data_IF_467187716099
#
_entry.id   IF_467187716099
#
_cell.length_a   1.000
_cell.length_b   1.000
_cell.length_c   1.000
_cell.angle_alpha   90.00
_cell.angle_beta   90.00
_cell.angle_gamma   90.00
#
_symmetry.space_group_name_H-M   'P 1'
#
loop_
_entity.id
_entity.type
_entity.pdbx_description
1 polymer ?
#
# COMPACT_ATOMS: atom_id res chain seq x y z
N UNK A 1 52.35 -29.82 -0.55
CA UNK A 1 51.81 -31.01 -1.51
C UNK A 1 50.13 -29.92 -1.79
N UNK A 2 49.90 -29.71 -3.38
CA UNK A 2 48.99 -28.65 -3.74
C UNK A 2 47.27 -30.33 -3.58
N UNK A 3 46.83 -29.35 -3.00
CA UNK A 3 45.47 -30.24 -3.19
C UNK A 3 45.02 -29.93 -4.77
N UNK A 4 44.84 -31.12 -5.54
CA UNK A 4 43.96 -31.64 -6.90
C UNK A 4 42.33 -31.16 -6.09
N UNK A 5 41.90 -30.08 -6.69
CA UNK A 5 40.45 -30.18 -7.12
C UNK A 5 40.00 -31.46 -7.99
N UNK A 6 39.18 -32.48 -7.60
CA UNK A 6 38.51 -33.23 -8.42
C UNK A 6 37.59 -33.18 -9.72
N UNK A 7 38.32 -33.29 -11.13
CA UNK A 7 37.51 -32.80 -12.33
C UNK A 7 36.94 -33.69 -12.19
N UNK A 8 35.61 -32.52 -12.53
CA UNK A 8 34.32 -32.96 -12.90
C UNK A 8 34.19 -34.04 -14.36
N UNK A 9 33.91 -35.07 -13.98
CA UNK A 9 33.97 -35.70 -14.97
C UNK A 9 32.62 -35.78 -15.61
N UNK A 10 32.75 -34.54 -17.20
CA UNK A 10 31.21 -35.01 -17.38
C UNK A 10 30.71 -36.66 -18.02
N UNK A 11 29.46 -37.02 -17.05
CA UNK A 11 29.33 -38.34 -17.71
C UNK A 11 28.62 -38.15 -19.58
N UNK A 12 28.81 -39.41 -19.85
CA UNK A 12 28.28 -40.06 -21.62
C UNK A 12 27.37 -39.00 -22.12
N UNK A 13 27.01 -38.62 -23.37
CA UNK A 13 26.38 -38.34 -24.10
C UNK A 13 25.12 -39.80 -23.72
N UNK A 14 24.03 -39.46 -23.69
CA UNK A 14 22.80 -40.09 -23.60
C UNK A 14 22.35 -40.82 -22.53
N UNK A 15 23.06 -40.39 -21.12
CA UNK A 15 22.02 -40.85 -20.06
C UNK A 15 21.42 -39.66 -19.44
N UNK A 16 20.18 -40.00 -18.95
CA UNK A 16 19.26 -38.65 -18.64
C UNK A 16 17.66 -39.13 -18.85
N UNK A 17 16.65 -38.79 -18.26
CA UNK A 17 15.79 -38.85 -18.59
C UNK A 17 15.27 -38.19 -20.23
N UNK A 18 14.65 -38.96 -21.43
CA UNK A 18 14.14 -37.81 -22.54
C UNK A 18 12.94 -36.85 -21.83
N UNK A 19 12.93 -36.12 -21.91
CA UNK A 19 11.93 -34.80 -21.81
C UNK A 19 10.89 -34.19 -22.53
N UNK A 20 11.43 -34.29 -23.99
CA UNK A 20 10.72 -33.76 -25.29
C UNK A 20 9.15 -34.34 -25.42
N UNK A 21 8.26 -33.17 -25.54
CA UNK A 21 7.40 -34.02 -25.57
C UNK A 21 6.90 -35.23 -26.94
N UNK A 22 7.88 -35.12 -27.84
CA UNK A 22 7.79 -36.43 -29.02
C UNK A 22 8.54 -37.51 -28.12
N UNK A 23 9.75 -37.51 -27.35
CA UNK A 23 11.27 -38.51 -27.13
C UNK A 23 11.88 -39.05 -28.66
N UNK A 24 11.89 -37.74 -28.53
CA UNK A 24 13.08 -37.54 -29.94
C UNK A 24 13.88 -37.95 -29.56
N UNK A 25 14.68 -37.81 -28.21
CA UNK A 25 16.07 -38.02 -27.48
C UNK A 25 16.89 -36.19 -28.19
N UNK A 26 15.72 -34.97 -27.96
CA UNK A 26 16.19 -33.53 -28.65
C UNK A 26 16.78 -33.12 -27.15
N UNK A 27 16.64 -33.53 -25.87
CA UNK A 27 16.47 -32.96 -24.50
C UNK A 27 16.59 -34.22 -23.53
N UNK A 28 18.02 -34.60 -23.35
CA UNK A 28 17.48 -35.27 -21.81
C UNK A 28 18.43 -34.90 -20.43
N UNK A 29 17.25 -35.05 -19.47
CA UNK A 29 17.55 -34.54 -18.06
C UNK A 29 18.46 -35.62 -17.11
N UNK A 30 19.11 -35.41 -16.80
CA UNK A 30 20.09 -35.72 -15.81
C UNK A 30 19.93 -35.20 -14.34
N UNK A 31 19.54 -35.71 -13.37
CA UNK A 31 19.35 -34.88 -11.94
C UNK A 31 20.38 -35.59 -10.97
N UNK A 32 21.12 -34.13 -10.48
CA UNK A 32 22.15 -34.18 -10.06
C UNK A 32 22.20 -34.11 -8.48
N UNK A 33 21.32 -33.58 -7.95
CA UNK A 33 20.75 -32.98 -6.83
C UNK A 33 19.45 -32.69 -6.92
N UNK A 34 18.66 -33.85 -5.81
CA UNK A 34 17.23 -33.36 -6.13
C UNK A 34 17.01 -31.93 -5.17
N UNK A 35 15.50 -31.13 -5.42
CA UNK A 35 15.16 -30.01 -5.07
C UNK A 35 14.26 -30.28 -4.31
N UNK A 36 13.56 -29.19 -3.47
CA UNK A 36 12.70 -29.90 -2.45
C UNK A 36 10.88 -29.02 -3.15
N UNK A 37 10.15 -29.64 -2.51
CA UNK A 37 8.32 -29.26 -2.84
C UNK A 37 8.12 -30.40 -3.93
N UNK A 38 7.23 -30.44 -4.05
CA UNK A 38 6.35 -30.96 -5.33
C UNK A 38 5.60 -30.46 -6.89
N UNK A 39 6.10 -28.73 -6.64
CA UNK A 39 5.79 -27.79 -7.39
C UNK A 39 7.07 -27.19 -8.38
N UNK A 40 6.79 -27.06 -9.41
CA UNK A 40 7.46 -27.03 -11.13
C UNK A 40 7.09 -25.50 -11.54
N UNK A 41 7.91 -24.20 -12.31
CA UNK A 41 7.76 -23.05 -12.76
C UNK A 41 6.67 -24.06 -13.92
N UNK A 42 5.63 -22.47 -14.07
CA UNK A 42 4.53 -22.84 -15.00
C UNK A 42 5.28 -21.56 -16.01
N UNK A 43 4.85 -21.56 -17.54
CA UNK A 43 4.62 -20.93 -18.77
C UNK A 43 4.45 -19.46 -18.13
N UNK A 44 5.28 -18.29 -18.03
CA UNK A 44 5.01 -17.10 -18.22
C UNK A 44 5.70 -16.64 -16.83
N UNK A 45 5.86 -17.67 -15.74
CA UNK A 45 6.83 -17.37 -14.51
C UNK A 45 8.25 -16.73 -14.88
N UNK A 46 8.53 -16.16 -13.87
CA UNK A 46 9.87 -15.24 -14.11
C UNK A 46 11.16 -16.40 -12.97
N UNK A 47 11.49 -17.46 -13.55
CA UNK A 47 13.12 -17.85 -12.87
C UNK A 47 13.81 -17.38 -13.04
N UNK A 48 14.72 -17.90 -11.70
CA UNK A 48 15.63 -17.98 -11.50
C UNK A 48 17.16 -18.89 -11.26
N UNK A 49 17.85 -18.62 -12.04
CA UNK A 49 19.05 -20.00 -12.37
C UNK A 49 20.25 -19.34 -12.17
N UNK A 50 21.42 -20.45 -11.56
CA UNK A 50 22.86 -20.70 -11.79
C UNK A 50 22.72 -21.17 -13.27
N UNK A 51 23.78 -21.42 -14.32
CA UNK A 51 23.93 -22.28 -15.00
C UNK A 51 25.46 -22.22 -15.16
N UNK A 52 26.03 -23.57 -15.79
CA UNK A 52 27.24 -23.96 -16.70
C UNK A 52 27.27 -24.53 -17.67
N UNK A 53 27.56 -23.77 -19.12
CA UNK A 53 27.26 -24.04 -20.19
C UNK A 53 28.33 -24.74 -21.27
N UNK A 54 28.51 -25.91 -21.31
CA UNK A 54 29.27 -27.14 -21.88
C UNK A 54 29.47 -27.42 -23.22
N UNK A 55 30.28 -27.21 -24.03
CA UNK A 55 30.11 -28.10 -25.55
C UNK A 55 30.69 -30.13 -25.06
N UNK A 56 30.21 -30.68 -26.05
CA UNK A 56 30.29 -32.11 -25.53
C UNK A 56 31.65 -32.16 -25.59
N UNK A 57 32.73 -31.71 -26.28
CA UNK A 57 34.00 -32.16 -25.51
C UNK A 57 34.62 -31.39 -24.16
N UNK A 58 33.60 -30.61 -23.17
CA UNK A 58 33.25 -30.36 -22.28
C UNK A 58 34.30 -28.85 -22.25
N UNK A 59 34.33 -28.10 -23.37
CA UNK A 59 34.75 -26.87 -23.73
C UNK A 59 33.67 -25.94 -22.86
N UNK A 60 33.84 -25.29 -21.97
CA UNK A 60 32.95 -24.18 -21.44
C UNK A 60 32.99 -22.99 -22.38
N UNK A 61 32.03 -22.53 -22.65
CA UNK A 61 31.57 -21.84 -23.60
C UNK A 61 30.24 -20.12 -22.83
N UNK A 62 29.62 -20.54 -21.69
CA UNK A 62 29.22 -19.34 -20.57
C UNK A 62 29.24 -19.97 -19.51
N UNK A 63 29.18 -19.17 -18.51
CA UNK A 63 28.68 -19.73 -16.89
C UNK A 63 28.13 -17.87 -16.53
N UNK A 64 26.90 -18.40 -15.62
CA UNK A 64 26.63 -17.08 -14.49
C UNK A 64 27.09 -17.14 -13.49
N UNK A 65 27.76 -18.52 -13.01
CA UNK A 65 28.24 -18.37 -11.84
C UNK A 65 30.45 -17.71 -11.59
N UNK A 66 30.73 -17.66 -13.53
CA UNK A 66 31.79 -16.77 -13.54
C UNK A 66 31.61 -15.52 -13.37
N UNK A 67 30.70 -15.15 -13.68
CA UNK A 67 29.77 -13.62 -13.16
C UNK A 67 29.26 -12.81 -12.11
N UNK A 68 29.51 -13.74 -11.22
CA UNK A 68 28.81 -13.65 -9.66
C UNK A 68 27.40 -13.08 -10.03
N UNK A 69 26.91 -13.25 -10.70
CA UNK A 69 24.82 -13.09 -10.76
C UNK A 69 24.08 -14.32 -11.26
N UNK A 70 22.76 -14.15 -10.49
CA UNK A 70 21.81 -14.79 -11.36
C UNK A 70 21.60 -14.58 -12.55
N UNK A 71 20.84 -15.58 -13.62
CA UNK A 71 20.38 -15.45 -14.79
C UNK A 71 18.75 -15.59 -14.33
N UNK A 72 18.05 -14.68 -14.93
CA UNK A 72 16.78 -14.46 -14.92
C UNK A 72 16.14 -14.22 -16.04
N UNK A 73 14.89 -15.11 -16.38
CA UNK A 73 14.15 -14.84 -17.51
C UNK A 73 12.65 -15.79 -17.00
N UNK A 74 11.77 -15.13 -18.46
CA UNK A 74 10.48 -15.78 -18.61
C UNK A 74 10.39 -16.85 -18.82
N UNK A 75 9.78 -18.00 -18.10
CA UNK A 75 9.57 -19.47 -18.67
C UNK A 75 8.06 -19.30 -19.78
N UNK A 76 9.51 -20.42 -20.86
CA UNK A 76 8.44 -20.73 -22.77
C UNK A 76 7.82 -19.87 -22.76
N UNK A 77 8.61 -18.41 -23.23
CA UNK A 77 8.50 -17.30 -23.89
C UNK A 77 9.46 -17.25 -24.78
N UNK A 78 9.96 -18.22 -25.12
CA UNK A 78 11.26 -18.07 -25.95
C UNK A 78 12.16 -16.99 -25.69
N UNK A 79 12.45 -17.09 -24.99
CA UNK A 79 13.49 -16.12 -24.25
C UNK A 79 14.70 -16.74 -24.21
N UNK A 80 14.87 -18.02 -24.04
CA UNK A 80 15.90 -18.70 -23.96
C UNK A 80 16.08 -20.10 -25.54
N UNK A 81 17.20 -20.89 -25.26
CA UNK A 81 16.60 -22.00 -25.77
C UNK A 81 15.66 -23.20 -25.52
N UNK A 82 15.35 -23.72 -26.63
CA UNK A 82 13.79 -24.44 -26.62
C UNK A 82 14.14 -25.62 -25.37
N UNK A 83 15.39 -26.31 -25.66
CA UNK A 83 15.78 -27.17 -24.22
C UNK A 83 15.76 -27.12 -22.96
N UNK A 84 15.99 -25.18 -22.52
CA UNK A 84 15.96 -24.50 -21.22
C UNK A 84 14.26 -24.46 -20.75
N UNK A 85 13.46 -23.89 -21.86
CA UNK A 85 12.29 -24.20 -21.66
C UNK A 85 11.32 -24.95 -21.35
N UNK A 86 12.02 -26.03 -22.15
CA UNK A 86 11.73 -27.66 -21.23
C UNK A 86 12.18 -27.93 -20.07
N UNK A 87 13.81 -28.17 -20.26
CA UNK A 87 14.08 -28.44 -18.89
C UNK A 87 14.16 -27.76 -17.75
N UNK A 88 13.64 -25.96 -17.64
CA UNK A 88 13.85 -25.84 -16.59
C UNK A 88 11.85 -25.83 -16.38
N UNK A 89 10.97 -26.26 -16.78
CA UNK A 89 9.85 -26.68 -16.74
C UNK A 89 9.70 -27.70 -15.78
N UNK A 90 10.58 -29.04 -15.77
CA UNK A 90 10.46 -29.82 -15.09
C UNK A 90 11.05 -30.03 -13.45
N UNK A 91 11.97 -28.63 -13.32
CA UNK A 91 12.88 -28.49 -11.92
C UNK A 91 12.08 -28.13 -11.21
N UNK A 92 12.58 -28.75 -9.61
CA UNK A 92 11.55 -28.38 -8.41
C UNK A 92 12.77 -27.15 -7.70
N UNK A 93 12.65 -26.77 -6.59
CA UNK A 93 13.44 -25.53 -5.81
C UNK A 93 14.41 -25.91 -5.55
N UNK A 94 15.57 -26.05 -5.95
CA UNK A 94 17.42 -26.11 -5.43
C UNK A 94 17.22 -27.06 -5.86
N UNK A 95 16.92 -27.71 -7.22
CA UNK A 95 17.23 -29.03 -7.59
C UNK A 95 18.35 -28.32 -8.81
N UNK A 96 19.75 -29.67 -8.83
CA UNK A 96 20.94 -29.28 -9.98
C UNK A 96 20.56 -29.96 -11.02
N UNK A 97 20.16 -30.10 -11.89
CA UNK A 97 19.91 -31.16 -13.26
C UNK A 97 21.45 -30.83 -14.27
N UNK A 98 21.33 -31.53 -15.26
CA UNK A 98 22.22 -31.79 -16.18
C UNK A 98 21.20 -32.07 -17.62
N UNK A 99 21.34 -30.85 -18.47
CA UNK A 99 20.68 -31.03 -19.49
C UNK A 99 21.51 -31.41 -20.56
N UNK A 100 21.16 -32.33 -21.72
CA UNK A 100 21.92 -32.71 -22.66
C UNK A 100 20.99 -31.79 -23.92
N UNK A 101 21.40 -31.09 -24.52
CA UNK A 101 20.50 -30.31 -25.86
C UNK A 101 20.70 -30.32 -27.03
N UNK A 102 19.87 -31.26 -27.70
CA UNK A 102 20.23 -31.59 -29.36
C UNK A 102 20.47 -30.03 -29.94
N UNK A 103 21.51 -30.05 -31.59
CA UNK A 103 21.40 -28.73 -31.45
C UNK A 103 19.77 -27.91 -32.56
N UNK A 104 18.99 -28.70 -32.59
CA UNK A 104 17.62 -28.13 -33.09
C UNK A 104 16.37 -27.71 -31.63
N UNK A 105 17.25 -28.11 -30.61
CA UNK A 105 16.70 -27.55 -29.05
C UNK A 105 17.25 -26.42 -29.15
N UNK A 106 18.70 -26.44 -29.47
CA UNK A 106 19.51 -24.81 -29.16
C UNK A 106 19.61 -24.07 -30.04
N UNK A 107 20.73 -23.97 -31.22
CA UNK A 107 21.23 -22.62 -31.80
C UNK A 107 21.03 -23.49 -33.36
N UNK A 108 20.81 -24.95 -33.25
CA UNK A 108 20.88 -25.33 -34.74
C UNK A 108 21.93 -25.50 -35.66
N UNK A 109 21.46 -25.16 -36.93
CA UNK A 109 22.95 -25.26 -38.32
C UNK A 109 23.13 -24.02 -38.35
N UNK A 110 22.95 -22.81 -37.72
CA UNK A 110 23.62 -21.90 -37.40
C UNK A 110 24.50 -21.89 -36.63
N UNK A 111 23.89 -22.36 -35.13
CA UNK A 111 25.18 -21.92 -34.23
C UNK A 111 25.07 -20.47 -33.65
N UNK A 112 25.83 -20.38 -32.36
CA UNK A 112 26.25 -18.88 -32.06
C UNK A 112 27.69 -18.70 -32.52
N UNK A 113 28.28 -18.47 -33.30
CA UNK A 113 29.61 -17.67 -33.46
C UNK A 113 30.17 -16.52 -32.68
N UNK A 114 31.03 -16.41 -32.16
CA UNK A 114 32.57 -17.42 -32.50
C UNK A 114 32.43 -18.81 -31.58
N UNK A 115 31.25 -18.91 -30.39
CA UNK A 115 31.91 -19.43 -29.31
C UNK A 115 30.71 -21.01 -29.43
N UNK A 116 29.70 -21.62 -29.98
CA UNK A 116 29.10 -22.43 -30.48
C UNK A 116 28.91 -22.55 -31.86
N UNK A 117 29.80 -23.85 -32.31
CA UNK A 117 29.71 -24.28 -33.73
C UNK A 117 28.17 -24.75 -34.04
N UNK A 118 27.30 -24.55 -35.75
CA UNK A 118 26.85 -24.95 -36.17
C UNK A 118 26.53 -26.36 -35.94
N UNK A 119 25.43 -26.79 -35.61
CA UNK A 119 24.88 -28.07 -34.66
C UNK A 119 25.65 -28.75 -33.92
N UNK A 120 25.55 -27.88 -32.87
CA UNK A 120 26.54 -28.24 -32.04
C UNK A 120 25.54 -29.07 -30.62
N UNK A 121 25.76 -29.70 -30.11
CA UNK A 121 25.15 -30.30 -29.04
C UNK A 121 25.81 -29.65 -27.40
N UNK A 122 24.81 -29.32 -26.85
CA UNK A 122 25.27 -28.36 -25.55
C UNK A 122 24.76 -29.19 -24.47
N UNK A 123 25.63 -29.20 -23.52
CA UNK A 123 25.25 -29.74 -22.29
C UNK A 123 25.24 -28.42 -21.18
N UNK A 124 24.04 -28.44 -20.54
CA UNK A 124 24.19 -27.68 -19.34
C UNK A 124 24.19 -27.78 -17.95
N UNK A 125 24.58 -27.97 -16.79
CA UNK A 125 24.18 -27.75 -15.68
C UNK A 125 23.45 -26.30 -15.18
N UNK A 126 22.61 -27.05 -14.94
CA UNK A 126 21.40 -25.74 -13.79
C UNK A 126 20.84 -25.99 -12.56
N UNK A 127 21.12 -25.12 -11.92
CA UNK A 127 20.64 -24.76 -10.37
C UNK A 127 19.29 -24.47 -10.52
N UNK A 128 17.96 -24.26 -10.08
CA UNK A 128 16.35 -23.74 -10.10
C UNK A 128 16.64 -22.80 -8.46
N UNK A 129 16.98 -21.84 -8.07
CA UNK A 129 16.88 -20.95 -6.83
C UNK A 129 15.75 -21.07 -6.75
N UNK A 130 14.51 -20.23 -7.76
CA UNK A 130 13.20 -19.98 -7.41
C UNK A 130 12.46 -19.71 -9.00
N UNK A 131 11.41 -19.43 -8.62
CA UNK A 131 10.28 -18.96 -9.45
C UNK A 131 9.49 -18.02 -9.17
N UNK A 132 8.37 -17.00 -10.06
CA UNK A 132 7.30 -16.00 -9.50
C UNK A 132 8.29 -15.07 -8.16
N UNK A 133 9.18 -14.41 -8.09
CA UNK A 133 9.63 -13.51 -7.30
C UNK A 133 8.82 -12.20 -7.25
N UNK A 134 7.96 -12.20 -6.17
CA UNK A 134 7.28 -10.42 -6.44
C UNK A 134 7.57 -9.88 -4.91
N UNK A 135 8.56 -8.96 -5.96
CA UNK A 135 8.87 -7.79 -5.23
C UNK A 135 7.99 -6.88 -4.16
N UNK A 136 8.70 -6.91 -2.79
CA UNK A 136 7.44 -6.33 -1.75
C UNK A 136 7.90 -5.01 -1.45
N UNK A 137 9.22 -4.82 -1.56
CA UNK A 137 9.69 -3.37 -1.52
C UNK A 137 10.40 -2.97 -2.71
N UNK A 138 10.62 -1.81 -2.75
CA UNK A 138 10.84 -0.93 -3.89
C UNK A 138 12.76 -0.97 -4.21
N UNK A 139 13.50 -0.95 -3.14
CA UNK A 139 14.85 -1.72 -3.00
C UNK A 139 15.23 -3.13 -3.47
N UNK A 140 14.53 -4.38 -3.31
CA UNK A 140 14.55 -5.70 -3.67
C UNK A 140 15.03 -6.35 -1.57
N UNK A 141 15.00 -5.23 -1.02
CA UNK A 141 15.39 -5.50 0.41
C UNK A 141 14.25 -6.54 0.75
N UNK A 142 12.79 -7.48 0.23
CA UNK A 142 11.81 -8.37 0.67
C UNK A 142 11.16 -8.60 -0.41
N UNK A 143 11.01 -10.23 -0.83
CA UNK A 143 10.52 -10.79 -1.80
C UNK A 143 9.91 -11.60 -1.39
N UNK A 144 8.72 -11.70 -2.22
CA UNK A 144 7.60 -13.03 -2.08
C UNK A 144 7.91 -14.49 -3.12
N UNK A 145 8.19 -15.43 -3.05
CA UNK A 145 7.72 -16.67 -3.98
C UNK A 145 7.05 -17.67 -3.69
N UNK A 146 5.92 -18.12 -4.26
CA UNK A 146 4.38 -18.98 -3.89
C UNK A 146 5.30 -20.07 -4.26
N UNK A 147 5.14 -21.26 -2.77
CA UNK A 147 4.91 -21.97 -2.81
C UNK A 147 3.51 -22.74 -2.85
N UNK A 148 2.74 -22.54 -3.16
CA UNK A 148 1.29 -23.27 -3.46
C UNK A 148 0.78 -22.32 -3.95
N UNK A 149 -0.24 -22.34 -5.06
CA UNK A 149 -0.80 -21.87 -6.15
C UNK A 149 -2.49 -22.13 -5.42
N UNK A 150 -3.47 -21.18 -5.73
CA UNK A 150 -5.19 -21.72 -5.53
C UNK A 150 -5.62 -21.22 -7.09
N UNK A 151 -6.34 -21.89 -7.73
CA UNK A 151 -7.44 -21.69 -8.79
C UNK A 151 -8.82 -20.88 -8.13
N UNK A 152 -8.30 -20.08 -6.68
CA UNK A 152 -9.66 -19.50 -6.31
C UNK A 152 -10.07 -18.17 -6.86
N UNK A 153 -11.20 -18.19 -7.27
CA UNK A 153 -11.95 -16.82 -8.50
C UNK A 153 -11.96 -15.76 -7.23
N UNK A 154 -11.88 -16.29 -5.47
CA UNK A 154 -11.88 -15.29 -4.29
C UNK A 154 -10.58 -14.15 -4.52
N UNK A 155 -10.65 -12.55 -4.24
CA UNK A 155 -9.69 -12.13 -4.42
C UNK A 155 -9.31 -11.62 -2.94
N UNK A 156 -7.71 -11.42 -3.28
CA UNK A 156 -7.02 -11.42 -2.44
C UNK A 156 -7.90 -10.22 -1.18
N UNK A 157 -6.68 -10.90 0.18
CA UNK A 157 -7.23 -9.39 1.43
C UNK A 157 -6.90 -8.14 1.22
N UNK A 158 -8.11 -7.59 1.70
CA UNK A 158 -8.17 -5.85 1.65
C UNK A 158 -8.12 -5.32 3.08
N UNK A 159 -7.07 -3.85 3.10
CA UNK A 159 -7.16 -3.33 3.94
C UNK A 159 -8.23 -3.27 5.05
N UNK A 160 -8.75 -3.32 6.33
CA UNK A 160 -9.95 -3.89 7.28
C UNK A 160 -10.41 -5.58 7.38
N UNK A 161 -10.32 -6.04 6.51
CA UNK A 161 -10.40 -7.16 6.21
C UNK A 161 -9.89 -7.78 7.35
N UNK A 162 -10.73 -9.11 8.15
CA UNK A 162 -10.18 -9.99 9.07
C UNK A 162 -9.44 -11.04 8.05
N UNK A 163 -8.58 -11.66 8.75
CA UNK A 163 -7.82 -12.79 8.33
C UNK A 163 -7.16 -13.64 8.98
N UNK A 164 -7.20 -15.26 8.85
CA UNK A 164 -6.55 -16.12 9.98
C UNK A 164 -4.97 -16.72 8.62
N UNK A 165 -4.12 -16.59 9.39
CA UNK A 165 -2.63 -16.86 8.77
C UNK A 165 -1.85 -17.93 9.72
N UNK A 166 -1.80 -18.89 8.94
CA UNK A 166 -0.23 -19.54 9.06
C UNK A 166 1.17 -18.68 9.29
N UNK A 167 1.89 -18.49 9.77
CA UNK A 167 3.07 -18.02 9.43
C UNK A 167 4.27 -18.78 10.75
N UNK A 168 5.21 -19.24 10.32
CA UNK A 168 6.43 -19.70 10.09
C UNK A 168 7.90 -18.60 9.93
N UNK A 169 7.96 -18.15 10.90
CA UNK A 169 9.54 -17.22 10.89
C UNK A 169 10.51 -18.09 11.30
N UNK A 170 11.45 -18.10 10.92
CA UNK A 170 12.98 -18.52 10.91
C UNK A 170 14.14 -17.42 10.41
N UNK A 171 15.00 -17.64 11.04
CA UNK A 171 16.60 -16.59 10.71
C UNK A 171 17.42 -18.20 10.54
N UNK A 172 18.51 -18.07 8.98
CA UNK A 172 18.75 -19.02 8.98
C UNK A 172 18.27 -20.68 9.11
N UNK A 173 18.68 -21.62 9.47
CA UNK A 173 17.79 -22.34 10.30
C UNK A 173 17.19 -22.49 11.42
N UNK A 174 16.81 -21.79 12.31
CA UNK A 174 16.52 -21.78 13.41
C UNK A 174 15.13 -20.59 13.09
N UNK A 175 13.93 -21.79 13.58
CA UNK A 175 12.88 -21.13 13.30
C UNK A 175 12.19 -21.02 15.15
N UNK A 176 11.87 -19.45 14.80
CA UNK A 176 11.22 -18.84 15.96
C UNK A 176 9.90 -18.25 16.28
N UNK A 177 9.31 -18.18 15.37
CA UNK A 177 7.85 -18.61 15.58
C UNK A 177 7.28 -19.46 14.43
N UNK A 178 6.14 -20.03 14.68
CA UNK A 178 5.37 -21.03 14.37
C UNK A 178 4.06 -20.94 14.41
N UNK A 179 3.00 -20.30 14.29
CA UNK A 179 1.74 -20.13 14.87
C UNK A 179 0.39 -19.32 13.44
N UNK A 180 -0.70 -19.88 14.17
CA UNK A 180 -1.79 -19.74 13.80
C UNK A 180 -2.07 -18.14 14.35
N UNK A 181 -2.80 -17.01 13.60
CA UNK A 181 -2.92 -15.42 14.14
C UNK A 181 -3.82 -15.24 13.21
N UNK A 182 -4.92 -14.88 14.29
CA UNK A 182 -6.47 -14.21 13.50
C UNK A 182 -6.15 -12.88 13.60
N UNK A 183 -6.40 -11.66 12.43
CA UNK A 183 -6.00 -10.32 12.85
C UNK A 183 -6.57 -9.62 11.56
N UNK A 184 -6.77 -8.14 11.80
CA UNK A 184 -7.21 -7.31 10.88
C UNK A 184 -6.12 -6.46 9.91
N UNK A 185 -6.30 -6.40 8.10
CA UNK A 185 -5.55 -6.39 7.82
C UNK A 185 -5.21 -4.55 7.80
N UNK A 186 -4.44 -4.14 8.21
CA UNK A 186 -3.86 -2.59 8.51
C UNK A 186 -3.82 -3.13 10.63
N UNK A 187 -3.53 -3.92 10.43
CA UNK A 187 -3.54 -4.04 12.27
C UNK A 187 -2.41 -4.85 12.74
N UNK A 188 -2.09 -5.58 11.65
CA UNK A 188 -0.82 -6.88 12.05
C UNK A 188 0.42 -6.05 12.65
N UNK A 189 0.47 -5.45 13.17
CA UNK A 189 1.74 -4.80 14.10
C UNK A 189 1.20 -5.32 15.48
N UNK A 190 -0.30 -5.13 15.72
CA UNK A 190 -1.16 -5.19 17.21
C UNK A 190 -1.16 -6.99 17.66
N UNK A 191 -0.58 -7.59 16.52
CA UNK A 191 -0.34 -9.16 16.34
C UNK A 191 0.24 -9.44 16.52
N UNK A 192 1.88 -8.67 16.17
CA UNK A 192 3.23 -8.98 16.29
C UNK A 192 3.40 -9.66 15.18
N UNK A 193 2.58 -9.20 13.62
CA UNK A 193 3.18 -9.28 12.33
C UNK A 193 3.87 -8.14 11.47
N UNK A 194 4.89 -8.69 11.16
CA UNK A 194 5.53 -7.73 10.19
C UNK A 194 5.21 -6.60 9.38
N UNK A 195 5.32 -5.32 8.84
CA UNK A 195 4.79 -4.80 7.83
C UNK A 195 4.87 -5.23 6.60
N UNK A 196 6.34 -5.95 6.28
CA UNK A 196 6.22 -6.60 4.89
C UNK A 196 5.73 -7.96 5.20
N UNK A 197 5.64 -8.66 5.82
CA UNK A 197 4.98 -9.57 5.95
C UNK A 197 3.51 -9.51 5.39
N UNK A 198 2.67 -8.39 6.43
CA UNK A 198 1.40 -7.90 6.46
C UNK A 198 1.26 -7.54 4.54
N UNK A 199 2.49 -6.88 3.88
CA UNK A 199 2.07 -6.98 2.41
C UNK A 199 2.21 -7.87 1.90
N UNK A 200 2.61 -8.96 1.92
CA UNK A 200 3.15 -10.31 1.35
C UNK A 200 1.62 -11.01 1.26
N UNK A 201 0.87 -10.87 2.48
CA UNK A 201 -0.84 -11.53 2.69
C UNK A 201 -1.39 -10.76 1.93
N UNK A 202 -1.57 -9.30 1.54
CA UNK A 202 -2.25 -8.98 0.52
C UNK A 202 -1.81 -9.52 -0.74
N UNK A 203 -1.17 -10.39 -1.07
CA UNK A 203 -1.03 -11.02 -2.27
C UNK A 203 -1.45 -12.51 -2.64
N UNK A 204 -1.56 -12.42 -1.39
CA UNK A 204 -2.18 -14.00 -1.20
C UNK A 204 -3.84 -14.12 -1.22
N UNK A 205 -4.68 -15.57 -2.14
CA UNK A 205 -5.33 -15.79 -1.76
C UNK A 205 -5.60 -16.86 -0.91
N UNK A 206 -7.15 -17.41 -0.49
CA UNK A 206 -7.05 -18.31 0.48
C UNK A 206 -6.87 -19.71 0.02
N UNK A 207 -6.07 -20.17 1.00
CA UNK A 207 -5.62 -21.85 0.76
C UNK A 207 -3.70 -21.61 -0.02
N UNK A 208 -3.70 -20.20 -0.66
CA UNK A 208 -2.43 -20.20 -1.11
C UNK A 208 -0.98 -19.88 0.00
N UNK A 209 0.89 -20.98 -0.13
CA UNK A 209 1.43 -20.62 0.70
C UNK A 209 2.27 -20.03 -0.06
N UNK A 210 3.34 -19.18 0.62
CA UNK A 210 4.41 -17.90 -0.05
C UNK A 210 5.62 -18.43 1.21
N UNK A 211 6.49 -18.12 0.16
CA UNK A 211 7.96 -18.04 0.89
C UNK A 211 8.18 -16.61 1.14
N UNK A 212 8.35 -15.78 2.12
CA UNK A 212 8.82 -14.74 1.70
C UNK A 212 10.63 -14.57 2.79
N UNK A 213 11.52 -13.52 1.74
CA UNK A 213 12.75 -13.45 2.03
C UNK A 213 13.09 -12.31 2.30
N UNK A 214 13.44 -11.62 4.04
CA UNK A 214 13.09 -10.49 4.42
C UNK A 214 14.50 -9.87 4.67
N UNK A 215 15.31 -9.22 3.83
CA UNK A 215 16.46 -8.65 4.76
C UNK A 215 16.30 -7.93 5.94
N UNK A 216 17.68 -7.52 6.66
CA UNK A 216 17.67 -6.89 8.00
C UNK A 216 16.75 -5.07 8.25
N UNK A 217 16.54 -4.35 7.06
CA UNK A 217 16.08 -3.54 6.94
C UNK A 217 14.15 -3.44 6.78
N UNK A 218 14.09 -4.49 6.55
CA UNK A 218 12.38 -4.79 6.79
C UNK A 218 12.20 -5.82 7.80
N UNK A 219 13.22 -6.24 8.61
CA UNK A 219 12.58 -7.01 9.42
C UNK A 219 13.34 -6.83 11.26
N UNK A 220 13.60 -6.85 11.87
CA UNK A 220 14.02 -6.33 13.42
C UNK A 220 15.24 -4.97 13.22
N UNK A 221 15.80 -5.01 12.15
CA UNK A 221 17.28 -4.30 12.19
C UNK A 221 18.24 -4.28 12.76
N UNK A 222 18.87 -3.33 13.09
CA UNK A 222 20.42 -3.71 14.24
C UNK A 222 20.11 -3.89 15.42
N UNK A 223 18.74 -3.77 16.27
CA UNK A 223 18.33 -4.19 17.26
C UNK A 223 18.56 -5.87 17.52
N UNK A 224 17.93 -6.35 15.93
CA UNK A 224 17.19 -8.02 16.50
C UNK A 224 16.07 -7.41 17.25
N UNK A 225 15.49 -9.09 18.06
CA UNK A 225 14.43 -9.22 18.66
C UNK A 225 15.26 -10.42 20.04
N UNK A 226 15.32 -9.58 21.09
CA UNK A 226 15.85 -10.63 22.28
C UNK A 226 14.74 -11.92 22.36
N UNK A 227 13.50 -11.48 22.33
CA UNK A 227 12.59 -11.95 22.70
C UNK A 227 12.33 -13.58 21.59
N UNK A 228 12.42 -12.80 20.50
CA UNK A 228 12.22 -14.50 19.87
C UNK A 228 13.83 -14.97 18.83
N UNK A 229 14.71 -14.26 20.25
CA UNK A 229 16.55 -15.05 19.83
C UNK A 229 16.88 -14.37 18.58
N UNK A 230 16.68 -13.31 17.47
CA UNK A 230 17.02 -13.01 16.53
C UNK A 230 18.07 -12.22 16.97
N UNK A 231 19.18 -11.81 16.29
CA UNK A 231 20.15 -11.30 16.11
C UNK A 231 20.13 -10.00 15.56
N UNK A 232 21.04 -8.71 15.95
CA UNK A 232 21.19 -8.18 15.00
C UNK A 232 21.37 -8.29 13.72
N UNK A 233 21.12 -7.35 12.73
CA UNK A 233 21.04 -7.49 11.32
C UNK A 233 20.80 -8.61 10.71
N UNK A 234 20.00 -9.40 11.51
CA UNK A 234 19.52 -10.48 10.80
C UNK A 234 18.68 -10.29 9.44
N UNK A 235 18.95 -11.40 8.75
CA UNK A 235 17.74 -11.77 7.48
C UNK A 235 17.04 -12.92 8.20
N UNK A 236 15.52 -12.58 7.36
CA UNK A 236 14.52 -13.38 7.87
C UNK A 236 13.69 -14.44 6.81
N UNK A 237 13.24 -15.27 7.15
CA UNK A 237 12.51 -16.37 6.07
C UNK A 237 11.23 -16.56 6.54
N UNK A 238 10.18 -16.29 6.10
CA UNK A 238 8.74 -16.70 5.98
C UNK A 238 7.84 -17.88 5.64
N UNK A 239 7.34 -18.24 5.76
CA UNK A 239 6.11 -19.86 5.07
C UNK A 239 5.42 -18.97 5.83
N UNK A 240 3.92 -18.20 5.11
CA UNK A 240 2.66 -17.94 5.12
C UNK A 240 2.37 -18.40 4.54
N UNK A 241 1.18 -18.93 4.81
CA UNK A 241 -0.23 -19.68 4.66
C UNK A 241 -1.64 -18.62 5.26
N UNK A 242 -2.18 -18.50 3.91
CA UNK A 242 -4.00 -17.73 4.12
C UNK A 242 -4.63 -18.56 4.41
N UNK A 243 -4.88 -19.07 5.57
CA UNK A 243 -6.06 -20.22 5.90
C UNK A 243 -7.03 -19.85 5.27
N UNK A 244 -7.86 -18.55 5.73
CA UNK A 244 -8.88 -18.05 5.64
C UNK A 244 -9.59 -16.62 5.63
N UNK A 245 -10.21 -15.94 4.90
CA UNK A 245 -10.39 -14.67 4.72
C UNK A 245 -11.92 -14.61 4.96
N UNK A 246 -12.15 -13.20 5.59
CA UNK A 246 -13.28 -12.98 5.60
C UNK A 246 -13.66 -12.46 4.50
N UNK A 247 -15.14 -13.37 4.13
CA UNK A 247 -16.10 -13.14 2.96
C UNK A 247 -16.48 -11.64 2.77
N UNK A 248 -15.78 -11.17 1.33
CA UNK A 248 -16.17 -10.26 0.58
C UNK A 248 -17.52 -10.10 0.21
N UNK A 249 -18.30 -9.11 0.57
CA UNK A 249 -19.66 -9.19 0.60
C UNK A 249 -20.27 -8.68 -1.06
N UNK A 250 -20.56 -8.91 -1.54
CA UNK A 250 -21.28 -8.75 -2.81
C UNK A 250 -22.54 -8.43 -2.78
N UNK A 251 -22.93 -7.10 -3.67
CA UNK A 251 -24.77 -6.96 -3.35
C UNK A 251 -25.53 -8.45 -3.92
N UNK A 252 -24.73 -9.34 -4.94
CA UNK A 252 -25.71 -10.08 -5.44
C UNK A 252 -25.41 -11.44 -4.10
N UNK A 253 -24.50 -11.27 -3.13
CA UNK A 253 -24.30 -12.48 -2.13
C UNK A 253 -24.75 -12.01 -1.00
N UNK A 254 -26.05 -11.58 -1.00
CA UNK A 254 -26.20 -11.41 0.64
C UNK A 254 -27.48 -10.46 0.55
N UNK A 255 -28.43 -11.90 1.25
CA UNK A 255 -30.21 -11.03 1.72
C UNK A 255 -30.08 -9.92 2.19
N UNK A 256 -31.29 -9.81 2.52
CA UNK A 256 -31.63 -8.67 3.58
C UNK A 256 -31.30 -8.38 4.90
N UNK A 257 -31.56 -9.68 5.68
CA UNK A 257 -30.98 -10.23 6.65
C UNK A 257 -29.49 -10.05 7.39
N UNK A 258 -28.89 -11.02 6.33
CA UNK A 258 -27.11 -10.84 6.14
C UNK A 258 -26.56 -9.46 6.42
N UNK A 259 -27.28 -8.41 5.10
CA UNK A 259 -26.77 -7.22 4.87
C UNK A 259 -26.84 -6.19 6.45
N UNK A 260 -27.95 -6.31 7.24
CA UNK A 260 -28.40 -5.56 8.06
C UNK A 260 -27.28 -6.45 9.21
N UNK A 261 -26.77 -7.36 9.92
CA UNK A 261 -25.86 -7.94 10.71
C UNK A 261 -24.89 -7.55 10.22
N UNK A 262 -23.95 -7.86 8.93
CA UNK A 262 -22.52 -7.29 8.49
C UNK A 262 -22.61 -6.03 8.98
N UNK A 263 -23.51 -5.20 8.77
CA UNK A 263 -23.81 -3.43 9.09
C UNK A 263 -23.60 -3.27 10.68
N UNK A 264 -24.51 -3.94 11.44
CA UNK A 264 -24.31 -4.29 13.19
C UNK A 264 -22.58 -4.84 13.44
N UNK A 265 -22.20 -5.72 12.46
CA UNK A 265 -20.77 -6.30 12.92
C UNK A 265 -19.88 -4.84 12.57
N UNK A 266 -19.23 -4.49 11.39
CA UNK A 266 -18.64 -3.41 11.14
C UNK A 266 -19.04 -1.97 12.58
N UNK A 267 -20.06 -1.68 12.55
CA UNK A 267 -20.59 -0.59 13.95
C UNK A 267 -19.61 -0.71 14.66
N UNK A 268 -19.68 -2.20 15.24
CA UNK A 268 -19.16 -2.96 16.40
C UNK A 268 -17.60 -2.69 16.63
N UNK A 269 -16.97 -3.40 15.63
CA UNK A 269 -15.80 -2.95 14.85
C UNK A 269 -14.90 -2.05 14.86
N UNK A 270 -16.00 -0.91 14.45
CA UNK A 270 -15.34 0.49 14.27
C UNK A 270 -15.15 1.29 15.56
N UNK A 271 -16.10 0.15 16.10
CA UNK A 271 -16.04 1.40 17.79
C UNK A 271 -15.02 0.55 18.72
N UNK A 272 -14.71 -0.60 18.56
CA UNK A 272 -13.65 -1.27 19.07
C UNK A 272 -11.88 -0.43 18.77
N UNK A 273 -12.33 -0.18 17.29
CA UNK A 273 -10.67 0.35 16.78
C UNK A 273 -10.88 2.07 17.02
N UNK A 274 -11.76 2.65 17.29
CA UNK A 274 -12.04 3.93 17.87
C UNK A 274 -11.31 3.73 19.28
N UNK A 275 -11.75 3.03 19.95
CA UNK A 275 -11.52 3.32 21.18
C UNK A 275 -9.78 2.50 21.92
N UNK A 276 -9.44 1.98 20.56
CA UNK A 276 -7.59 1.41 20.61
C UNK A 276 -6.90 2.39 19.47
N UNK A 277 -7.66 3.27 19.80
CA UNK A 277 -7.08 4.67 18.62
C UNK A 277 -6.68 4.35 17.12
N UNK A 278 -7.33 3.52 16.78
CA UNK A 278 -6.82 2.70 15.15
C UNK A 278 -7.69 3.26 14.27
N UNK A 279 -7.29 4.86 13.90
CA UNK A 279 -8.56 5.71 13.43
C UNK A 279 -8.73 4.98 11.63
N UNK A 280 -7.68 4.79 11.34
CA UNK A 280 -8.40 4.27 9.81
C UNK A 280 -9.04 3.22 10.02
N UNK A 281 -8.53 2.42 10.42
CA UNK A 281 -9.65 1.08 10.53
C UNK A 281 -11.15 1.26 11.27
N UNK A 282 -11.10 2.21 12.11
CA UNK A 282 -12.48 2.55 12.45
C UNK A 282 -13.30 3.49 11.17
N UNK A 283 -12.50 4.36 11.02
CA UNK A 283 -13.34 5.05 9.47
C UNK A 283 -13.76 4.03 8.43
N UNK A 284 -12.55 3.21 8.00
CA UNK A 284 -12.93 2.43 6.89
C UNK A 284 -14.51 1.38 6.92
N UNK A 285 -14.55 0.73 8.56
CA UNK A 285 -15.22 -0.07 8.85
C UNK A 285 -16.69 0.92 9.06
N UNK A 286 -16.72 2.06 9.29
CA UNK A 286 -17.86 2.76 9.80
C UNK A 286 -18.44 3.35 8.12
N UNK A 287 -16.94 3.29 6.81
CA UNK A 287 -18.02 3.74 5.26
C UNK A 287 -18.19 2.31 4.91
N UNK A 288 -17.79 1.15 5.19
CA UNK A 288 -18.30 -0.32 5.08
C UNK A 288 -19.78 -0.42 5.26
N UNK A 289 -20.19 0.40 6.07
CA UNK A 289 -21.90 0.52 6.46
C UNK A 289 -22.65 0.67 5.74
N UNK A 290 -22.31 1.53 5.07
CA UNK A 290 -22.86 2.82 4.15
C UNK A 290 -22.56 2.17 2.38
N UNK A 291 -21.74 1.42 1.86
CA UNK A 291 -21.10 0.32 1.37
C UNK A 291 -22.15 -0.53 1.35
N UNK A 292 -22.36 -1.42 2.57
CA UNK A 292 -23.60 -2.77 2.37
C UNK A 292 -25.01 -2.30 2.47
N UNK A 293 -24.99 -1.40 2.88
CA UNK A 293 -26.80 -0.93 2.48
C UNK A 293 -26.76 -0.22 1.78
N UNK A 294 -26.30 0.21 0.94
CA UNK A 294 -26.16 1.13 -0.34
C UNK A 294 -27.79 0.55 -0.97
N UNK A 295 -28.01 -0.07 -1.37
CA UNK A 295 -29.38 -0.93 -1.83
C UNK A 295 -30.13 -1.31 -0.85
N UNK A 296 -31.20 -0.75 -0.88
CA UNK A 296 -32.50 -1.28 0.26
C UNK A 296 -33.56 -0.87 -0.13
N UNK A 297 -34.22 -1.18 -1.56
CA UNK A 297 -35.35 -0.91 -2.15
C UNK A 297 -36.41 -2.40 -2.02
N UNK A 298 -35.66 -3.62 -1.72
CA UNK A 298 -36.64 -4.57 -1.68
C UNK A 298 -36.78 -4.92 0.71
N UNK A 299 -36.07 -4.20 0.94
CA UNK A 299 -36.32 -3.76 2.31
C UNK A 299 -37.39 -3.93 2.84
N UNK A 300 -38.09 -4.65 3.99
CA UNK A 300 -39.25 -4.63 4.47
C UNK A 300 -39.15 -2.93 5.44
N UNK A 301 -40.38 -2.35 5.98
CA UNK A 301 -40.55 -0.77 6.12
C UNK A 301 -39.47 -1.08 7.49
N UNK A 302 -39.37 -2.01 8.76
CA UNK A 302 -39.03 -2.11 9.69
C UNK A 302 -37.22 -2.23 9.05
N UNK A 303 -36.79 -3.05 7.93
CA UNK A 303 -35.30 -2.96 7.81
C UNK A 303 -35.06 -2.11 7.33
N UNK A 304 -35.72 -0.77 7.09
CA UNK A 304 -35.37 0.13 5.74
C UNK A 304 -35.51 1.10 6.99
N UNK A 305 -36.21 1.07 7.87
CA UNK A 305 -36.02 1.80 9.58
C UNK A 305 -34.37 1.84 9.87
N UNK A 306 -34.60 0.19 10.32
CA UNK A 306 -32.60 -0.78 10.95
C UNK A 306 -31.98 0.08 10.39
N UNK A 307 -31.64 -0.07 8.59
CA UNK A 307 -30.64 0.35 8.17
C UNK A 307 -30.46 1.77 7.99
N UNK A 308 -31.62 3.03 8.43
CA UNK A 308 -31.41 3.81 8.08
C UNK A 308 -30.90 4.36 9.59
N UNK A 309 -31.18 3.58 10.83
CA UNK A 309 -29.87 3.76 11.96
C UNK A 309 -28.59 3.49 12.04
N UNK A 310 -28.58 2.41 11.36
CA UNK A 310 -27.01 1.79 11.21
C UNK A 310 -26.34 2.75 10.40
N UNK A 311 -26.92 3.45 9.43
CA UNK A 311 -26.24 4.27 8.47
C UNK A 311 -25.90 5.60 8.81
N UNK A 312 -26.99 6.19 9.59
CA UNK A 312 -26.72 7.07 10.88
C UNK A 312 -25.81 7.13 12.01
N UNK A 313 -26.11 6.16 12.55
CA UNK A 313 -24.59 5.95 13.49
C UNK A 313 -23.15 5.29 13.10
N UNK A 314 -23.06 5.08 11.68
CA UNK A 314 -22.16 4.78 10.66
C UNK A 314 -21.61 6.63 11.05
N UNK A 315 -22.30 7.34 10.08
CA UNK A 315 -21.92 8.86 10.12
C UNK A 315 -21.52 9.79 10.80
N UNK A 316 -22.11 9.58 11.89
CA UNK A 316 -22.12 10.09 13.55
C UNK A 316 -20.90 9.80 13.94
N UNK A 317 -20.31 8.48 13.44
CA UNK A 317 -19.05 7.98 14.44
C UNK A 317 -18.09 8.40 13.59
N UNK A 318 -18.12 8.29 11.93
CA UNK A 318 -17.36 8.83 10.99
C UNK A 318 -17.11 10.25 11.47
N UNK A 319 -17.89 10.51 11.84
CA UNK A 319 -18.07 12.34 12.19
C UNK A 319 -16.75 12.65 13.13
N UNK A 320 -17.28 11.30 14.23
CA UNK A 320 -16.47 11.39 15.77
C UNK A 320 -14.56 11.11 15.25
N UNK A 321 -14.57 10.55 14.53
CA UNK A 321 -12.94 9.65 14.26
C UNK A 321 -12.50 10.94 13.40
N UNK A 322 -12.65 11.48 12.69
CA UNK A 322 -12.13 12.83 11.81
C UNK A 322 -12.34 13.66 13.34
N UNK A 323 -13.06 14.35 13.75
CA UNK A 323 -12.78 15.32 14.50
C UNK A 323 -11.74 14.82 15.24
N UNK A 324 -11.62 13.65 15.86
CA UNK A 324 -10.36 12.69 16.43
C UNK A 324 -8.68 13.28 15.53
N UNK A 325 -8.73 13.31 14.66
CA UNK A 325 -7.42 13.23 13.76
C UNK A 325 -7.84 14.69 13.18
N UNK A 326 -8.07 15.74 13.77
CA UNK A 326 -8.05 17.39 13.32
C UNK A 326 -8.90 17.38 11.66
N UNK A 327 -9.56 16.00 10.72
CA UNK A 327 -9.94 16.29 9.29
C UNK A 327 -11.15 17.10 9.75
N UNK A 328 -11.47 17.77 9.91
CA UNK A 328 -12.55 19.08 10.10
C UNK A 328 -13.77 19.40 8.86
N UNK A 329 -12.85 18.89 7.46
CA UNK A 329 -13.33 18.91 6.35
C UNK A 329 -14.44 17.53 6.53
N UNK A 330 -13.57 16.49 6.56
CA UNK A 330 -13.91 15.39 6.79
C UNK A 330 -15.23 14.90 7.30
N UNK A 331 -14.92 15.86 8.51
CA UNK A 331 -15.75 15.78 9.90
C UNK A 331 -17.59 16.76 9.33
N UNK A 332 -16.77 17.39 9.05
CA UNK A 332 -17.83 17.93 8.56
C UNK A 332 -19.11 17.47 7.40
N UNK A 333 -18.61 16.84 6.31
CA UNK A 333 -19.37 16.12 5.59
C UNK A 333 -20.00 14.71 5.67
N UNK A 334 -19.05 14.27 7.03
CA UNK A 334 -19.95 12.93 7.56
C UNK A 334 -20.95 13.22 8.40
N UNK A 335 -20.99 14.57 9.16
CA UNK A 335 -22.30 15.19 9.49
C UNK A 335 -23.23 15.94 8.56
N UNK A 336 -23.22 16.13 7.03
CA UNK A 336 -23.42 16.71 6.21
C UNK A 336 -24.57 15.03 6.06
N UNK A 337 -24.13 14.27 5.56
CA UNK A 337 -24.59 12.90 5.33
C UNK A 337 -25.78 12.54 6.42
N UNK A 338 -25.18 12.45 7.49
CA UNK A 338 -25.94 12.15 8.49
C UNK A 338 -27.11 12.89 9.25
N UNK A 339 -26.77 13.84 8.55
CA UNK A 339 -28.33 15.34 8.81
C UNK A 339 -28.99 15.24 7.46
N UNK A 340 -28.55 14.54 6.30
CA UNK A 340 -29.61 14.27 5.30
C UNK A 340 -30.73 13.06 5.75
N UNK A 341 -30.10 12.33 6.49
CA UNK A 341 -30.98 11.25 7.60
C UNK A 341 -32.24 11.39 8.43
N UNK A 342 -31.00 12.68 9.34
CA UNK A 342 -32.15 12.94 10.38
C UNK A 342 -31.22 14.66 10.75
N UNK A 343 -32.38 15.43 10.02
CA UNK A 343 -32.00 16.84 9.88
C UNK A 343 -32.10 17.37 10.92
N UNK A 344 -32.69 16.86 12.43
CA UNK A 344 -32.81 17.33 13.87
C UNK A 344 -32.01 16.92 14.70
N UNK A 345 -30.89 16.06 14.13
CA UNK A 345 -29.46 15.41 14.77
C UNK A 345 -29.02 15.73 15.79
N UNK A 346 -29.58 15.92 16.97
CA UNK A 346 -28.46 16.93 17.65
C UNK A 346 -26.99 16.64 17.83
N UNK A 347 -26.15 15.70 17.74
CA UNK A 347 -24.81 15.34 17.48
C UNK A 347 -24.30 15.37 16.56
N UNK A 348 -24.91 15.21 15.13
CA UNK A 348 -24.48 15.52 14.02
C UNK A 348 -24.23 17.31 14.14
N UNK A 349 -25.34 17.75 14.65
CA UNK A 349 -25.29 19.72 14.16
C UNK A 349 -24.04 20.14 15.28
N UNK A 350 -23.87 19.61 16.51
CA UNK A 350 -23.33 19.46 17.36
C UNK A 350 -21.47 19.56 17.14
N UNK A 351 -21.27 18.40 16.34
CA UNK A 351 -19.91 17.84 15.84
C UNK A 351 -19.87 18.75 14.56
N UNK A 352 -20.79 18.95 14.16
CA UNK A 352 -20.34 20.01 12.36
C UNK A 352 -19.60 21.19 12.82
N UNK A 353 -20.60 21.93 14.05
CA UNK A 353 -20.19 23.24 14.57
C UNK A 353 -18.50 22.70 15.28
N UNK A 354 -18.15 21.67 15.81
CA UNK A 354 -16.50 21.78 16.61
C UNK A 354 -15.84 21.90 15.08
N UNK A 355 -16.42 21.00 14.24
CA UNK A 355 -15.19 20.76 12.83
C UNK A 355 -14.88 22.17 12.25
N UNK A 356 -16.65 23.08 12.12
CA UNK A 356 -16.22 24.35 11.42
C UNK A 356 -15.48 25.69 12.38
N UNK A 357 -15.57 25.09 13.25
CA UNK A 357 -14.93 26.01 14.47
C UNK A 357 -13.43 25.73 14.23
N UNK A 358 -12.85 24.54 14.29
CA UNK A 358 -11.55 24.20 14.02
C UNK A 358 -10.97 24.20 12.15
N UNK A 359 -11.72 24.88 11.31
CA UNK A 359 -12.07 25.29 9.68
C UNK A 359 -11.87 26.38 10.32
N UNK A 360 -11.97 27.87 11.20
CA UNK A 360 -12.27 29.00 11.83
C UNK A 360 -13.69 29.67 10.80
N UNK A 361 -14.58 28.79 10.83
CA UNK A 361 -15.65 29.22 10.32
C UNK A 361 -16.83 29.15 11.30
N UNK A 362 -16.45 30.39 12.24
CA UNK A 362 -16.83 30.47 13.48
C UNK A 362 -18.14 30.97 13.64
N UNK A 363 -18.46 32.00 12.91
CA UNK A 363 -20.08 33.05 12.40
C UNK A 363 -21.24 31.75 12.07
N UNK A 364 -20.49 30.71 10.96
CA UNK A 364 -21.38 29.65 10.62
C UNK A 364 -21.45 28.62 12.07
N UNK A 365 -20.62 28.15 12.42
CA UNK A 365 -20.26 27.31 13.72
C UNK A 365 -21.42 27.85 14.79
N UNK A 366 -21.57 28.99 14.76
CA UNK A 366 -22.49 30.11 15.96
C UNK A 366 -23.72 29.47 15.42
N UNK A 367 -23.87 29.98 14.31
CA UNK A 367 -25.16 30.35 13.89
C UNK A 367 -25.65 28.60 13.72
N UNK A 368 -25.21 27.55 13.46
CA UNK A 368 -25.64 26.27 13.88
C UNK A 368 -25.97 25.61 14.73
N UNK A 369 -25.00 26.20 16.29
CA UNK A 369 -24.84 25.53 17.10
C UNK A 369 -26.55 26.78 17.79
N UNK A 370 -26.81 27.88 17.61
CA UNK A 370 -28.38 28.75 17.84
C UNK A 370 -29.35 27.95 17.11
N UNK A 371 -29.41 27.27 15.66
CA UNK A 371 -30.66 26.23 15.48
C UNK A 371 -30.71 25.32 16.59
N UNK A 372 -29.11 24.56 17.11
CA UNK A 372 -29.28 23.12 18.16
C UNK A 372 -30.11 23.92 18.88
N UNK A 373 -29.43 24.81 19.71
CA UNK A 373 -30.56 25.53 20.97
C UNK A 373 -31.59 25.53 20.94
N UNK A 374 -32.51 25.87 19.35
CA UNK A 374 -33.88 25.86 19.58
C UNK A 374 -34.60 24.54 19.67
N UNK A 375 -33.85 23.21 19.16
CA UNK A 375 -34.43 22.31 19.61
C UNK A 375 -34.26 21.31 20.88
N UNK A 376 -32.79 21.74 21.55
CA UNK A 376 -32.35 21.44 22.96
C UNK A 376 -32.12 22.37 23.71
N UNK A 377 -32.82 23.20 24.09
CA UNK A 377 -32.71 24.65 24.67
C UNK A 377 -31.58 24.45 25.89
N UNK A 378 -31.53 23.09 27.03
CA UNK A 378 -30.97 23.18 27.70
C UNK A 378 -29.42 22.53 27.69
N UNK A 379 -29.29 22.20 26.40
CA UNK A 379 -27.85 21.51 26.32
C UNK A 379 -26.91 22.55 26.52
N UNK A 380 -26.09 21.97 28.04
CA UNK A 380 -25.14 23.19 28.21
C UNK A 380 -23.44 23.11 27.33
N UNK A 381 -23.48 21.90 26.94
CA UNK A 381 -22.37 21.74 25.49
C UNK A 381 -22.29 22.72 24.45
N UNK A 382 -23.57 22.65 24.10
CA UNK A 382 -24.03 23.47 22.66
C UNK A 382 -23.81 25.01 23.50
N UNK A 383 -24.35 25.39 24.57
CA UNK A 383 -24.32 26.79 24.95
C UNK A 383 -22.65 27.42 25.41
N UNK A 384 -22.10 26.64 26.04
CA UNK A 384 -20.63 26.81 25.81
C UNK A 384 -19.70 26.69 24.75
N UNK A 385 -19.84 26.01 23.65
CA UNK A 385 -19.43 25.72 22.16
C UNK A 385 -19.97 26.99 21.67
N UNK A 386 -21.10 28.01 21.60
CA UNK A 386 -21.67 28.60 21.12
C UNK A 386 -21.18 30.05 21.45
N UNK A 387 -21.01 30.14 22.46
CA UNK A 387 -20.66 31.52 23.60
C UNK A 387 -18.74 31.07 22.90
N UNK A 388 -18.49 30.21 22.52
CA UNK A 388 -16.86 30.36 22.15
C UNK A 388 -16.68 30.37 20.95
N UNK A 389 -17.30 30.04 20.05
CA UNK A 389 -17.72 30.51 18.27
C UNK A 389 -17.63 31.64 18.20
N UNK A 390 -18.98 32.36 19.13
CA UNK A 390 -19.04 34.05 18.83
C UNK A 390 -17.44 34.71 19.50
N UNK A 391 -16.87 34.51 20.78
CA UNK A 391 -16.15 34.91 21.04
C UNK A 391 -14.76 34.92 20.10
N UNK A 392 -14.61 33.90 19.32
CA UNK A 392 -13.78 33.68 18.44
C UNK A 392 -14.37 34.48 16.91
N UNK A 393 -14.76 34.76 16.60
CA UNK A 393 -15.30 35.13 15.36
C UNK A 393 -15.59 36.86 15.99
N UNK A 394 -15.59 37.26 17.03
CA UNK A 394 -15.06 38.77 17.42
C UNK A 394 -14.08 38.99 17.73
N UNK A 395 -13.17 38.11 18.53
CA UNK A 395 -11.38 38.42 18.28
C UNK A 395 -10.82 38.59 16.53
N UNK A 396 -11.38 37.72 15.72
CA UNK A 396 -10.71 37.50 14.66
C UNK A 396 -11.30 39.08 13.76
N UNK A 397 -12.53 39.45 13.49
CA UNK A 397 -12.78 40.64 13.55
C UNK A 397 -12.35 41.80 14.07
N UNK A 398 -11.62 41.96 14.98
CA UNK A 398 -11.21 42.58 16.07
C UNK A 398 -9.86 43.05 15.74
N UNK A 399 -8.91 41.74 15.51
CA UNK A 399 -7.16 41.68 14.78
C UNK A 399 -7.26 42.53 13.76
N UNK A 400 -8.49 41.96 12.16
CA UNK A 400 -8.56 42.27 11.15
C UNK A 400 -8.55 43.71 11.20
N UNK A 401 -9.68 44.24 11.47
CA UNK A 401 -9.48 45.73 12.12
C UNK A 401 -8.92 46.27 12.32
N UNK A 402 -7.76 46.15 13.48
CA UNK A 402 -6.67 46.29 13.57
C UNK A 402 -5.67 46.33 12.31
N UNK A 403 -5.43 45.31 11.68
CA UNK A 403 -4.89 44.66 10.35
C UNK A 403 -4.95 45.95 9.59
N UNK A 404 -6.01 46.24 9.26
CA UNK A 404 -6.48 46.74 8.00
C UNK A 404 -6.33 48.31 8.88
N UNK A 405 -6.42 48.48 9.79
CA UNK A 405 -6.27 50.38 10.26
C UNK A 405 -4.54 50.70 10.09
N UNK A 406 -3.87 49.42 10.46
CA UNK A 406 -1.88 49.77 10.31
C UNK A 406 -2.08 49.89 9.05
N UNK A 407 -2.88 49.03 7.96
CA UNK A 407 -2.26 48.63 6.80
C UNK A 407 -2.76 50.41 5.94
N UNK A 408 -3.83 50.68 6.13
CA UNK A 408 -4.50 52.32 5.99
C UNK A 408 -3.03 53.40 6.19
N UNK A 409 -2.43 53.38 7.33
CA UNK A 409 -1.86 54.57 8.07
C UNK A 409 -0.38 54.38 7.08
N UNK A 410 0.27 53.15 6.91
CA UNK A 410 1.21 52.60 6.61
C UNK A 410 1.13 53.67 4.67
N UNK A 411 -0.46 53.30 4.04
CA UNK A 411 -0.42 53.96 2.83
C UNK A 411 -0.33 55.03 2.94
N UNK A 412 -0.84 55.83 3.76
CA UNK A 412 -1.26 56.99 3.91
C UNK A 412 0.51 57.66 3.92
N UNK A 413 1.18 57.13 4.97
CA UNK A 413 2.55 57.60 5.06
C UNK A 413 3.58 57.58 4.29
N UNK A 414 3.35 56.93 3.28
CA UNK A 414 4.00 56.65 1.81
C UNK A 414 3.30 57.40 0.76
N UNK A 415 2.19 57.80 0.73
CA UNK A 415 1.59 58.50 -0.47
C UNK A 415 2.32 60.51 0.17
N UNK A 416 2.24 60.51 1.56
CA UNK A 416 2.64 61.46 1.90
C UNK A 416 4.38 61.94 1.89
N UNK A 417 4.83 60.78 1.93
CA UNK A 417 6.21 61.10 0.95
C UNK A 417 6.93 61.09 0.02
N UNK A 418 5.61 60.74 -0.86
CA UNK A 418 5.59 60.62 -2.70
C UNK A 418 5.56 62.11 -3.14
N UNK A 419 5.15 63.05 -2.22
CA UNK A 419 4.12 64.45 -2.70
C UNK A 419 5.53 65.30 -3.01
N UNK A 420 6.00 65.75 -3.79
CA UNK A 420 7.28 66.48 -4.33
C UNK A 420 6.78 67.98 -3.32
N UNK A 421 8.08 68.46 -2.28
CA UNK A 421 7.95 69.37 -1.39
C UNK A 421 8.01 70.96 -2.38
N UNK A 422 7.06 71.33 -3.06
CA UNK A 422 6.66 72.80 -3.12
C UNK A 422 6.61 73.77 -2.29
N UNK A 423 7.27 74.40 -1.57
CA UNK A 423 7.42 75.43 -0.98
C UNK A 423 7.11 76.42 -2.01
N UNK A 424 6.11 77.61 -1.54
CA UNK A 424 6.14 78.75 -2.18
C UNK A 424 7.56 79.42 -1.70
N UNK A 425 8.58 80.09 -2.42
CA UNK A 425 9.20 81.57 -2.08
C UNK A 425 8.38 82.91 -1.74
N UNK A 426 8.57 83.47 -0.68
CA UNK A 426 8.28 84.52 -0.17
C UNK A 426 8.57 85.81 -1.10
N UNK A 427 7.60 86.70 -1.93
CA UNK A 427 8.35 87.80 -2.75
C UNK A 427 9.03 88.86 -1.80
N UNK A 428 9.99 89.23 -2.76
CA UNK A 428 10.51 90.54 -2.03
C UNK A 428 9.97 91.73 -2.42
N UNK A 429 10.07 92.99 -1.36
CA UNK A 429 9.25 93.81 -1.56
C UNK A 429 10.16 94.68 -2.21
N UNK A 430 9.49 95.48 -3.78
CA UNK A 430 10.53 96.73 -4.03
C UNK A 430 9.63 97.81 -4.03
N UNK A 431 9.68 98.88 -3.06
CA UNK A 431 9.54 100.37 -3.27
C UNK A 431 9.91 100.97 -4.47
N UNK A 432 9.14 102.08 -5.31
CA UNK A 432 8.75 103.20 -4.36
C UNK A 432 8.32 103.90 -6.29
N UNK A 433 7.32 105.07 -5.83
CA UNK A 433 7.49 106.26 -6.75
C UNK A 433 6.34 106.46 -7.96
N UNK A 434 5.22 107.14 -7.81
CA UNK A 434 5.51 108.09 -9.20
C UNK A 434 4.16 108.20 -9.50
N UNK A 435 2.87 109.34 -8.86
CA UNK A 435 1.95 110.15 -9.83
C UNK A 435 1.17 110.14 -10.40
N UNK A 436 -0.09 110.36 -10.00
CA UNK A 436 -0.92 111.14 -11.46
C UNK A 436 -1.07 110.83 -12.86
N UNK A 437 -2.09 110.22 -13.20
CA UNK A 437 -3.35 111.45 -13.55
C UNK A 437 -4.42 111.09 -14.13
N UNK A 438 -5.82 111.54 -14.07
CA UNK A 438 -6.48 111.70 -15.00
C UNK A 438 -6.95 110.10 -15.26
N UNK A 439 -8.55 110.00 -15.62
CA UNK A 439 -10.10 110.90 -16.01
C UNK A 439 -10.20 110.03 -17.27
N UNK A 440 -11.58 109.70 -17.21
CA UNK A 440 -12.23 109.56 -18.66
C UNK A 440 -12.45 108.50 -19.38
N UNK A 441 -13.09 107.81 -19.11
CA UNK A 441 -14.35 107.63 -20.07
C UNK A 441 -14.92 105.83 -20.24
#
# INVERSE_FOLDING_TARGET
MADEQPQVNANAPGEGEDITPDKDGGVLKLIKRQGNGDSTPQSGDEVVVHYVGTLLDGTKFDSSRDRDSFFKFELGKGRVIKAWDLGVATMKKGEICQLTCRADYAYGESGSPPTIPPNATLVFEVELFNWNIIELSNDGGASMAMIKRCDSEFDTPEEGMEVEVHIKGSNESNVFEDKDVRFFIGDGNSAGILPIIETAILKLKQGEIAAVSVSPAYGFGEKGNTELSIPPNASLEYEIELKWLEEQLTPWNMDQDKKLECARSRKSRGTEFFKAMKMKLALKSYADIASILADTDDFSDEQKSSASELKLAGRLNEAACNLKIDDFDAACSACDKALELDNNNIKAMYRKAQAQIGMKDYLIAYKGLQELLKLEPENKAAKQLSARALHLHNAERAMEKKRYNKMFQKFAEEDTRKQPQDQPTPAENVTDDGNTEANDS
#
